data_IF_168897798903
#
_entry.id   IF_168897798903
#
_cell.length_a   1.000
_cell.length_b   1.000
_cell.length_c   1.000
_cell.angle_alpha   90.00
_cell.angle_beta   90.00
_cell.angle_gamma   90.00
#
_symmetry.space_group_name_H-M   'P 1'
#
loop_
_entity.id
_entity.type
_entity.pdbx_description
1 polymer ?
#
# COMPACT_ATOMS: atom_id res chain seq x y z
N UNK A 1 -32.72 -7.93 30.98
CA UNK A 1 -33.42 -8.35 29.75
C UNK A 1 -31.70 -8.83 29.32
N UNK A 2 -31.76 -10.48 29.19
CA UNK A 2 -30.72 -10.90 29.14
C UNK A 2 -30.86 -11.26 27.71
N UNK A 3 -30.02 -10.79 26.30
CA UNK A 3 -30.01 -11.76 25.29
C UNK A 3 -28.94 -13.17 25.17
N UNK A 4 -29.75 -13.85 24.88
CA UNK A 4 -29.09 -14.92 24.97
C UNK A 4 -28.63 -15.45 23.99
N UNK A 5 -27.19 -15.34 23.84
CA UNK A 5 -26.13 -15.79 22.74
C UNK A 5 -26.29 -17.66 22.93
N UNK A 6 -26.98 -18.25 21.71
CA UNK A 6 -27.12 -19.77 21.85
C UNK A 6 -25.57 -20.07 21.87
N UNK A 7 -25.21 -21.00 22.33
CA UNK A 7 -23.91 -22.14 22.26
C UNK A 7 -24.14 -22.84 21.61
N UNK A 8 -23.13 -23.57 20.40
CA UNK A 8 -23.35 -24.70 19.69
C UNK A 8 -22.93 -25.60 20.97
N UNK A 9 -23.35 -27.05 20.47
CA UNK A 9 -23.80 -27.81 21.33
C UNK A 9 -22.25 -28.77 21.93
N UNK A 10 -20.83 -28.14 21.52
CA UNK A 10 -20.17 -29.05 22.31
C UNK A 10 -18.75 -28.17 23.18
N UNK A 11 -18.56 -28.38 24.25
CA UNK A 11 -17.60 -28.06 25.67
C UNK A 11 -16.43 -27.98 25.07
N UNK A 12 -15.61 -27.17 25.73
CA UNK A 12 -14.20 -26.43 25.28
C UNK A 12 -12.79 -28.08 25.56
N UNK A 13 -13.62 -29.46 25.71
CA UNK A 13 -12.80 -30.39 25.88
C UNK A 13 -12.64 -31.30 24.66
N UNK A 14 -13.60 -31.40 23.42
CA UNK A 14 -13.80 -32.16 22.58
C UNK A 14 -13.49 -32.05 21.25
N UNK A 15 -12.36 -30.92 21.07
CA UNK A 15 -11.89 -30.67 19.26
C UNK A 15 -11.14 -31.41 18.89
N UNK A 16 -11.15 -32.14 18.00
CA UNK A 16 -10.12 -32.52 17.25
C UNK A 16 -8.55 -31.96 17.25
N UNK A 17 -7.61 -32.43 17.52
CA UNK A 17 -6.30 -31.27 17.38
C UNK A 17 -6.41 -31.44 15.75
N UNK A 18 -5.70 -30.07 15.56
CA UNK A 18 -5.81 -29.84 13.67
C UNK A 18 -6.93 -29.09 13.13
N UNK A 19 -7.75 -29.09 13.38
CA UNK A 19 -8.91 -28.67 13.38
C UNK A 19 -9.11 -27.33 13.45
N UNK A 20 -7.88 -26.31 13.72
CA UNK A 20 -7.44 -24.81 12.95
C UNK A 20 -6.59 -24.52 13.30
N UNK A 21 -6.27 -23.84 12.16
CA UNK A 21 -4.99 -23.26 11.94
C UNK A 21 -4.87 -21.03 11.84
N UNK A 22 -4.07 -20.70 12.47
CA UNK A 22 -4.04 -19.71 12.23
C UNK A 22 -2.25 -19.60 11.65
N UNK A 23 -2.39 -18.99 10.34
CA UNK A 23 -1.32 -18.59 9.69
C UNK A 23 -0.66 -17.86 10.25
N UNK A 24 0.32 -17.49 10.55
CA UNK A 24 1.09 -16.07 10.96
C UNK A 24 1.53 -15.29 9.61
N UNK A 25 1.45 -15.55 8.60
CA UNK A 25 2.05 -15.15 7.32
C UNK A 25 0.92 -15.32 5.94
N UNK A 26 1.31 -14.33 4.73
CA UNK A 26 0.67 -14.99 3.58
C UNK A 26 0.89 -16.04 3.10
N UNK A 27 2.16 -16.04 3.10
CA UNK A 27 3.04 -17.34 2.45
C UNK A 27 2.54 -18.70 3.13
N UNK A 28 2.28 -18.31 4.21
CA UNK A 28 2.24 -19.77 5.89
C UNK A 28 0.65 -20.01 5.44
N UNK A 29 -0.29 -19.62 4.65
CA UNK A 29 -1.53 -19.89 4.50
C UNK A 29 -1.49 -21.39 3.75
N UNK A 30 -0.87 -21.42 2.37
CA UNK A 30 -0.48 -22.46 1.63
C UNK A 30 -0.26 -23.91 2.86
N UNK A 31 0.26 -23.90 3.11
CA UNK A 31 1.48 -24.51 4.19
C UNK A 31 0.25 -24.92 5.29
N UNK A 32 -0.34 -24.02 6.10
CA UNK A 32 -1.57 -24.55 6.77
C UNK A 32 -2.82 -25.26 6.40
N UNK A 33 -3.03 -24.82 4.94
CA UNK A 33 -4.28 -25.29 4.49
C UNK A 33 -4.09 -26.69 4.33
N UNK A 34 -2.75 -27.15 3.34
CA UNK A 34 -2.21 -28.72 3.15
C UNK A 34 -2.28 -29.63 4.55
N UNK A 35 -1.88 -28.67 5.41
CA UNK A 35 -1.68 -29.81 7.09
C UNK A 35 -3.22 -29.52 7.33
N UNK A 36 -4.14 -28.88 6.97
CA UNK A 36 -5.23 -29.45 7.28
C UNK A 36 -6.58 -30.14 7.00
N UNK A 37 -5.84 -30.33 5.30
CA UNK A 37 -6.48 -31.07 4.14
C UNK A 37 -5.29 -32.31 4.61
N UNK A 38 -4.10 -32.76 5.22
CA UNK A 38 -3.23 -34.19 5.19
C UNK A 38 -3.24 -35.10 6.23
N UNK A 39 -3.39 -33.94 7.68
CA UNK A 39 -3.55 -34.34 8.54
C UNK A 39 -4.75 -33.80 9.38
N UNK A 40 -5.63 -33.33 9.83
CA UNK A 40 -6.90 -33.42 10.01
C UNK A 40 -8.29 -33.98 9.13
N UNK A 41 -8.04 -33.63 7.93
CA UNK A 41 -9.54 -33.83 7.61
C UNK A 41 -9.73 -35.70 6.80
N UNK A 42 -8.30 -36.60 7.10
CA UNK A 42 -8.12 -37.56 6.71
C UNK A 42 -8.66 -38.59 7.82
N UNK A 43 -8.35 -37.68 9.06
CA UNK A 43 -8.87 -38.49 10.78
C UNK A 43 -10.09 -37.95 11.03
N UNK A 44 -10.62 -36.71 10.20
CA UNK A 44 -11.70 -35.75 10.90
C UNK A 44 -13.07 -37.26 11.82
N UNK A 45 -13.44 -37.34 12.69
CA UNK A 45 -14.31 -38.34 13.50
C UNK A 45 -15.75 -37.33 12.71
N UNK A 46 -16.55 -35.89 13.06
CA UNK A 46 -17.22 -35.96 12.75
C UNK A 46 -17.95 -35.43 11.25
N UNK A 47 -16.84 -35.79 9.76
CA UNK A 47 -16.80 -35.19 9.11
C UNK A 47 -17.71 -36.30 8.40
N UNK A 48 -18.79 -36.21 7.76
CA UNK A 48 -19.65 -37.08 6.98
C UNK A 48 -19.09 -38.25 5.75
N UNK A 49 -19.51 -39.05 5.85
CA UNK A 49 -19.17 -40.19 4.79
C UNK A 49 -19.03 -39.98 3.41
N UNK A 50 -20.14 -38.98 2.77
CA UNK A 50 -20.52 -38.34 1.83
C UNK A 50 -19.48 -37.28 0.97
N UNK A 51 -19.21 -36.80 2.11
CA UNK A 51 -18.26 -35.35 1.89
C UNK A 51 -16.60 -36.28 1.85
N UNK A 52 -16.37 -37.51 2.67
CA UNK A 52 -15.04 -37.88 2.81
C UNK A 52 -14.85 -38.79 1.59
N UNK A 53 -15.81 -39.44 1.14
CA UNK A 53 -16.09 -39.66 -0.24
C UNK A 53 -15.67 -38.92 -1.33
N UNK A 54 -16.05 -37.92 -1.53
CA UNK A 54 -16.07 -36.86 -2.43
C UNK A 54 -14.55 -36.28 -2.01
N UNK A 55 -13.99 -35.78 -1.24
CA UNK A 55 -12.62 -35.57 -1.16
C UNK A 55 -11.78 -36.55 -1.53
N UNK A 56 -12.05 -37.94 -1.26
CA UNK A 56 -11.55 -38.83 -1.85
C UNK A 56 -11.35 -38.99 -3.70
N UNK A 57 -12.57 -39.21 -4.00
CA UNK A 57 -13.02 -39.07 -5.77
C UNK A 57 -11.31 -37.81 -6.10
N UNK A 58 -11.99 -36.86 -5.65
CA UNK A 58 -10.70 -35.36 -5.87
C UNK A 58 -9.38 -35.53 -6.08
N UNK A 59 -8.95 -36.67 -5.22
CA UNK A 59 -7.59 -36.65 -5.08
C UNK A 59 -7.26 -37.42 -6.66
N UNK A 60 -5.98 -36.34 -7.46
CA UNK A 60 -5.84 -36.68 -8.65
C UNK A 60 -6.44 -36.07 -9.45
N UNK A 61 -7.49 -35.42 -9.14
CA UNK A 61 -8.10 -34.32 -9.94
C UNK A 61 -7.47 -32.69 -9.86
N UNK A 62 -6.43 -32.70 -9.56
CA UNK A 62 -5.11 -31.71 -9.67
C UNK A 62 -5.02 -31.52 -11.23
N UNK A 63 -5.33 -30.71 -12.18
CA UNK A 63 -4.60 -29.87 -12.83
C UNK A 63 -3.45 -29.17 -12.27
N UNK A 64 -2.19 -29.83 -12.94
CA UNK A 64 -0.86 -28.72 -12.10
C UNK A 64 -0.94 -27.52 -12.53
N UNK A 65 -1.34 -26.52 -11.41
CA UNK A 65 -1.54 -25.26 -11.46
C UNK A 65 -0.58 -24.68 -12.07
N UNK A 66 -0.81 -24.36 -13.39
CA UNK A 66 0.29 -23.61 -14.47
C UNK A 66 0.92 -22.64 -13.71
N UNK A 67 1.92 -22.55 -13.24
CA UNK A 67 2.71 -22.05 -12.26
C UNK A 67 2.69 -22.10 -10.99
N UNK A 68 3.29 -20.79 -9.91
CA UNK A 68 3.86 -21.34 -8.55
C UNK A 68 2.49 -21.27 -7.74
N UNK A 69 1.82 -22.10 -7.82
CA UNK A 69 1.14 -22.32 -6.73
C UNK A 69 1.33 -21.51 -5.43
N UNK A 70 2.24 -21.05 -4.79
CA UNK A 70 2.17 -20.61 -3.38
C UNK A 70 1.83 -19.20 -4.04
N UNK A 71 2.52 -18.33 -5.18
CA UNK A 71 2.13 -17.22 -5.17
C UNK A 71 0.32 -17.44 -5.37
N UNK A 72 -0.06 -18.15 -6.18
CA UNK A 72 -1.36 -18.45 -5.81
C UNK A 72 -2.10 -18.08 -5.06
N UNK A 73 -2.08 -18.32 -3.96
CA UNK A 73 -2.77 -18.91 -2.14
C UNK A 73 -2.54 -16.94 -2.05
N UNK A 74 -0.64 -16.84 -1.81
CA UNK A 74 -0.45 -15.38 -1.45
C UNK A 74 -1.49 -14.20 -2.74
N UNK A 75 -1.88 -14.43 -4.02
CA UNK A 75 -2.56 -13.53 -4.26
C UNK A 75 -4.25 -14.01 -4.34
N UNK A 76 -4.46 -15.03 -4.39
CA UNK A 76 -6.33 -15.04 -3.52
C UNK A 76 -6.38 -14.55 -2.48
N UNK A 77 -5.34 -14.72 -1.40
CA UNK A 77 -5.33 -14.26 0.24
C UNK A 77 -5.52 -12.29 0.25
N UNK A 78 -4.92 -11.88 -0.69
CA UNK A 78 -4.88 -10.44 -1.13
C UNK A 78 -6.20 -10.08 -1.90
N UNK A 79 -6.73 -10.55 -2.72
CA UNK A 79 -7.91 -10.41 -3.09
C UNK A 79 -8.82 -10.52 -2.10
N UNK A 80 -9.43 -11.63 -1.11
CA UNK A 80 -10.38 -11.67 -0.29
C UNK A 80 -10.32 -10.35 0.71
N UNK A 81 -8.66 -9.60 0.36
CA UNK A 81 -8.43 -8.25 1.64
C UNK A 81 -7.48 -8.26 2.67
N UNK A 82 -7.02 -9.60 2.76
CA UNK A 82 -6.02 -10.28 3.71
C UNK A 82 -4.62 -9.81 3.51
N UNK A 83 -4.14 -9.07 4.17
CA UNK A 83 -3.01 -8.58 5.00
C UNK A 83 -2.12 -8.73 6.04
N UNK A 84 -0.98 -9.27 6.01
CA UNK A 84 -0.29 -8.33 6.95
C UNK A 84 -0.72 -7.38 7.87
N UNK A 85 -0.57 -7.78 9.08
CA UNK A 85 -0.67 -6.58 10.31
C UNK A 85 0.56 -5.80 10.53
N UNK A 86 0.65 -4.52 10.48
CA UNK A 86 1.54 -3.90 10.59
C UNK A 86 2.44 -4.10 11.62
N UNK A 87 1.80 -4.26 13.00
CA UNK A 87 2.18 -4.82 13.93
C UNK A 87 3.36 -6.09 13.67
N UNK A 88 3.19 -6.67 13.22
CA UNK A 88 3.57 -8.00 12.58
C UNK A 88 2.94 -9.53 13.46
N UNK A 89 1.85 -9.40 14.22
CA UNK A 89 1.59 -9.95 14.91
C UNK A 89 0.50 -11.22 14.06
N UNK A 90 0.36 -11.01 13.01
CA UNK A 90 -0.43 -11.88 11.95
C UNK A 90 -1.36 -11.55 10.94
N UNK A 91 -1.85 -12.32 10.80
CA UNK A 91 -2.83 -11.61 9.32
C UNK A 91 -4.33 -11.14 9.75
N UNK A 92 -4.86 -10.09 9.08
CA UNK A 92 -6.05 -9.16 9.27
C UNK A 92 -6.73 -9.13 7.89
N UNK A 93 -7.74 -9.13 8.03
CA UNK A 93 -8.95 -8.68 7.27
C UNK A 93 -8.72 -6.97 7.41
N UNK A 94 -8.32 -6.23 6.03
CA UNK A 94 -8.67 -4.86 5.99
C UNK A 94 -9.43 -4.47 5.11
N UNK A 95 -9.93 -5.55 4.27
CA UNK A 95 -10.87 -5.08 3.26
C UNK A 95 -12.04 -6.77 4.15
N UNK A 96 -13.42 -6.06 3.91
CA UNK A 96 -14.54 -7.18 4.24
C UNK A 96 -14.65 -7.95 3.10
N UNK A 97 -14.67 -9.16 2.99
CA UNK A 97 -14.47 -9.89 1.75
C UNK A 97 -15.94 -9.79 1.44
N UNK A 98 -16.96 -9.79 2.17
CA UNK A 98 -18.49 -9.61 2.15
C UNK A 98 -18.71 -8.45 1.15
N UNK A 99 -17.87 -7.54 1.36
CA UNK A 99 -17.96 -5.95 0.92
C UNK A 99 -17.91 -6.34 -0.64
N UNK A 100 -18.78 -5.18 -1.79
CA UNK A 100 -18.92 -5.08 -2.77
C UNK A 100 -17.01 -5.01 -3.18
N UNK A 101 -16.90 -5.19 -4.86
CA UNK A 101 -15.61 -5.34 -5.02
C UNK A 101 -14.70 -3.84 -5.10
N UNK A 102 -13.59 -3.30 -5.13
CA UNK A 102 -13.19 -2.47 -4.81
C UNK A 102 -13.88 -1.38 -6.54
N UNK A 103 -14.01 -2.55 -7.29
CA UNK A 103 -14.43 -2.16 -8.37
C UNK A 103 -15.66 -1.77 -8.56
N UNK A 104 -16.54 -2.15 -8.32
CA UNK A 104 -17.63 -2.03 -7.90
C UNK A 104 -18.25 -0.94 -7.12
N UNK A 105 -17.43 -0.64 -5.64
CA UNK A 105 -17.24 0.98 -5.19
C UNK A 105 -16.89 2.29 -6.28
N UNK A 106 -15.78 1.77 -7.25
CA UNK A 106 -15.67 2.85 -8.09
C UNK A 106 -16.67 2.97 -9.52
N UNK A 107 -17.67 2.30 -9.69
CA UNK A 107 -18.34 2.53 -10.45
C UNK A 107 -19.25 2.94 -9.99
N UNK A 108 -19.89 2.66 -8.90
CA UNK A 108 -20.97 3.53 -8.04
C UNK A 108 -20.62 4.95 -7.35
N UNK A 109 -19.39 5.37 -7.77
CA UNK A 109 -18.68 6.51 -7.40
C UNK A 109 -18.35 7.04 -5.65
N UNK A 110 -18.24 5.64 -5.33
CA UNK A 110 -17.71 5.34 -3.90
C UNK A 110 -16.38 6.47 -3.14
N UNK A 111 -15.83 5.92 -4.02
CA UNK A 111 -14.21 6.83 -4.04
C UNK A 111 -14.07 8.22 -4.11
N UNK A 112 -15.29 8.88 -3.92
CA UNK A 112 -15.25 10.42 -4.29
C UNK A 112 -14.68 11.35 -5.84
N UNK A 113 -14.75 12.52 -5.56
CA UNK A 113 -13.84 12.92 -7.35
C UNK A 113 -12.71 13.39 -7.63
N UNK A 114 -12.22 12.75 -8.50
CA UNK A 114 -10.99 13.26 -8.57
C UNK A 114 -10.78 14.17 -9.92
N UNK A 115 -10.14 14.76 -9.80
CA UNK A 115 -9.70 16.29 -10.75
C UNK A 115 -8.84 15.33 -12.23
N UNK A 116 -8.19 14.23 -11.97
CA UNK A 116 -7.58 13.63 -12.74
C UNK A 116 -7.88 12.07 -13.62
N UNK A 117 -9.20 11.48 -12.53
CA UNK A 117 -9.51 10.36 -13.15
C UNK A 117 -11.15 11.09 -13.34
N UNK A 118 -11.91 10.94 -15.04
CA UNK A 118 -13.46 11.24 -14.82
C UNK A 118 -14.45 10.00 -14.96
N UNK A 119 -14.98 9.35 -14.70
CA UNK A 119 -14.88 7.77 -14.62
C UNK A 119 -16.17 8.03 -15.25
N UNK A 120 -16.86 8.88 -15.89
CA UNK A 120 -18.17 9.25 -16.90
C UNK A 120 -17.30 9.34 -18.14
N UNK A 121 -15.85 9.69 -18.44
CA UNK A 121 -15.32 9.83 -19.55
C UNK A 121 -14.71 8.89 -19.93
N UNK A 122 -13.49 8.03 -18.66
CA UNK A 122 -12.82 7.14 -18.37
C UNK A 122 -12.59 5.68 -18.60
N UNK A 123 -14.23 5.13 -18.13
CA UNK A 123 -14.83 4.04 -18.21
C UNK A 123 -14.46 2.98 -19.26
N UNK A 124 -14.30 2.14 -19.67
CA UNK A 124 -13.88 0.95 -20.65
C UNK A 124 -12.49 1.53 -20.99
N UNK A 125 -12.33 2.64 -20.44
CA UNK A 125 -10.41 2.78 -21.88
C UNK A 125 -9.32 2.93 -20.69
N UNK A 126 -9.78 2.35 -18.87
CA UNK A 126 -8.77 2.46 -17.83
C UNK A 126 -8.98 1.26 -17.16
N UNK A 127 -8.25 0.50 -16.48
CA UNK A 127 -8.50 -0.38 -15.75
C UNK A 127 -8.91 0.04 -14.03
N UNK A 128 -9.56 -0.47 -13.33
CA UNK A 128 -10.00 -0.14 -12.19
C UNK A 128 -8.68 -0.11 -10.63
N UNK A 129 -7.76 -0.80 -11.16
CA UNK A 129 -6.42 -0.46 -10.30
C UNK A 129 -5.78 1.04 -10.48
N UNK A 130 -5.71 1.34 -12.23
CA UNK A 130 -5.12 2.55 -12.93
C UNK A 130 -6.19 3.62 -12.28
N UNK A 131 -7.13 3.42 -12.39
CA UNK A 131 -8.49 4.57 -12.07
C UNK A 131 -8.33 4.91 -10.23
N UNK A 132 -8.26 3.86 -9.67
CA UNK A 132 -7.94 3.93 -8.12
C UNK A 132 -7.22 4.24 -7.69
N UNK A 133 -5.50 4.35 -8.35
CA UNK A 133 -4.34 4.80 -8.17
C UNK A 133 -4.52 6.13 -8.01
N UNK A 134 -4.93 6.45 -9.47
CA UNK A 134 -5.01 8.51 -9.28
C UNK A 134 -6.09 8.76 -8.92
N UNK A 135 -6.41 8.08 -8.16
CA UNK A 135 -7.68 8.75 -7.25
C UNK A 135 -7.25 9.14 -5.76
N UNK A 136 -5.94 8.02 -5.58
CA UNK A 136 -5.16 8.25 -4.48
C UNK A 136 -4.13 9.61 -4.38
N UNK A 137 -4.11 10.56 -5.51
CA UNK A 137 -3.74 11.51 -5.73
C UNK A 137 -4.35 12.72 -6.40
N UNK A 138 -3.96 14.22 -5.59
CA UNK A 138 -4.43 15.12 -6.21
C UNK A 138 -3.11 16.40 -7.32
N UNK A 139 -3.36 17.39 -7.81
CA UNK A 139 -2.84 17.70 -8.49
C UNK A 139 -1.78 18.72 -7.72
N UNK A 140 -0.42 18.97 -7.88
CA UNK A 140 -0.21 20.16 -7.30
C UNK A 140 1.18 20.76 -7.85
N UNK A 141 2.01 21.98 -7.10
CA UNK A 141 2.76 22.74 -7.87
C UNK A 141 4.07 22.24 -7.30
N UNK A 142 5.07 22.31 -8.54
CA UNK A 142 6.43 22.13 -7.88
C UNK A 142 6.98 23.50 -6.87
N UNK A 143 7.40 23.11 -5.99
CA UNK A 143 8.29 23.79 -5.18
C UNK A 143 9.67 24.39 -4.51
N UNK A 144 9.79 25.04 -4.36
CA UNK A 144 11.50 25.41 -4.06
C UNK A 144 11.41 24.27 -3.14
N UNK A 145 10.73 24.07 -2.13
CA UNK A 145 11.54 22.88 -1.12
C UNK A 145 11.28 21.42 -1.88
N UNK A 146 10.90 21.09 -2.96
CA UNK A 146 10.73 20.24 -3.81
C UNK A 146 11.98 20.20 -4.79
N UNK A 147 12.79 20.97 -4.52
CA UNK A 147 14.20 20.73 -5.28
C UNK A 147 15.37 19.61 -4.74
N UNK A 148 15.93 18.34 -5.07
CA UNK A 148 16.27 17.43 -4.81
C UNK A 148 17.85 18.23 -4.50
N UNK A 149 18.36 18.11 -3.08
CA UNK A 149 19.75 18.22 -2.72
C UNK A 149 21.03 17.46 -3.66
N UNK A 150 21.79 17.45 -3.80
CA UNK A 150 22.88 16.71 -3.85
C UNK A 150 23.51 16.88 -5.07
N UNK A 151 25.03 16.28 -5.59
CA UNK A 151 25.67 16.23 -6.91
C UNK A 151 24.78 15.85 -7.81
N UNK A 152 25.06 16.47 -8.68
CA UNK A 152 23.69 16.40 -10.31
C UNK A 152 22.24 16.41 -9.94
N UNK A 153 22.01 17.49 -9.01
CA UNK A 153 20.28 17.95 -9.15
C UNK A 153 20.51 19.27 -9.90
N UNK A 154 21.46 19.78 -10.24
CA UNK A 154 21.38 21.24 -10.66
C UNK A 154 20.86 20.92 -12.43
N UNK A 155 19.59 21.17 -12.74
CA UNK A 155 18.96 20.74 -14.07
C UNK A 155 18.30 19.91 -14.30
N UNK A 156 17.92 19.39 -13.54
CA UNK A 156 16.93 18.02 -13.03
C UNK A 156 15.49 18.40 -12.82
N UNK A 157 15.78 19.45 -12.05
CA UNK A 157 14.37 19.40 -10.84
C UNK A 157 13.88 20.69 -11.76
N UNK A 158 12.36 20.57 -11.81
CA UNK A 158 11.71 21.28 -12.86
C UNK A 158 11.48 22.93 -11.97
N UNK A 159 10.99 23.91 -12.83
CA UNK A 159 10.26 25.39 -12.98
C UNK A 159 9.76 25.60 -11.55
N UNK A 160 9.08 26.38 -10.49
CA UNK A 160 8.82 26.81 -9.56
C UNK A 160 7.89 26.84 -10.27
N UNK A 161 6.11 26.22 -9.73
CA UNK A 161 4.77 26.14 -10.29
C UNK A 161 4.46 25.09 -11.27
N UNK A 162 5.47 24.18 -12.14
CA UNK A 162 4.92 23.03 -12.42
C UNK A 162 4.25 22.15 -12.08
N UNK A 163 3.30 21.56 -12.76
CA UNK A 163 2.23 20.46 -12.67
C UNK A 163 2.86 19.82 -12.37
N UNK A 164 2.48 18.42 -11.44
CA UNK A 164 2.56 17.70 -10.53
C UNK A 164 1.55 16.29 -9.53
N UNK A 165 1.89 15.76 -9.33
CA UNK A 165 1.15 14.90 -8.62
C UNK A 165 1.13 14.77 -6.92
N UNK A 166 0.58 15.08 -5.91
CA UNK A 166 0.72 14.78 -4.75
C UNK A 166 0.20 13.74 -4.30
N UNK A 167 0.54 12.76 -3.13
CA UNK A 167 -0.23 11.64 -2.27
C UNK A 167 -1.17 12.46 -1.67
N UNK A 168 -2.65 12.04 -1.56
CA UNK A 168 -3.79 12.99 -0.62
C UNK A 168 -3.48 12.36 0.62
N UNK A 169 -2.45 11.30 1.25
CA UNK A 169 -2.72 11.20 2.51
C UNK A 169 -1.44 11.62 3.51
N UNK A 170 -0.06 12.03 2.41
CA UNK A 170 1.14 12.49 2.95
C UNK A 170 1.73 13.77 2.76
N UNK A 171 1.13 14.15 1.57
CA UNK A 171 2.02 15.03 0.94
C UNK A 171 1.92 16.47 1.54
N UNK A 172 0.67 16.31 2.62
CA UNK A 172 0.53 18.12 3.36
C UNK A 172 1.65 17.54 4.55
N UNK A 173 1.98 16.94 5.01
CA UNK A 173 3.24 16.64 5.72
C UNK A 173 5.07 16.41 5.47
N UNK A 174 5.10 16.19 4.14
CA UNK A 174 6.43 16.22 3.57
C UNK A 174 6.44 15.95 2.53
N UNK A 175 8.02 16.04 1.54
CA UNK A 175 8.02 16.55 -0.11
C UNK A 175 7.80 15.21 -0.50
N UNK A 176 8.28 14.07 0.23
CA UNK A 176 8.04 12.73 -0.53
C UNK A 176 7.17 12.15 -1.29
N UNK A 177 6.08 12.54 -1.19
CA UNK A 177 4.68 11.87 -1.80
C UNK A 177 4.29 12.48 -2.97
N UNK A 178 4.92 13.28 -3.63
CA UNK A 178 5.19 14.42 -4.99
C UNK A 178 5.72 14.12 -5.99
N UNK A 179 5.75 14.14 -7.15
CA UNK A 179 6.25 13.67 -8.34
C UNK A 179 5.81 14.54 -9.40
N UNK A 180 6.64 14.41 -10.22
CA UNK A 180 6.54 15.61 -11.32
C UNK A 180 7.24 15.09 -12.65
N UNK A 181 6.16 14.16 -13.15
CA UNK A 181 6.38 14.03 -14.71
C UNK A 181 6.45 14.82 -15.62
N UNK A 182 7.31 14.78 -16.65
CA UNK A 182 7.77 15.67 -17.91
C UNK A 182 7.02 15.32 -19.17
N UNK A 183 6.53 13.67 -19.30
CA UNK A 183 5.71 13.83 -20.23
C UNK A 183 4.41 12.64 -19.94
N UNK A 184 3.68 12.83 -20.61
CA UNK A 184 2.48 11.91 -20.55
C UNK A 184 3.17 10.42 -20.36
N UNK A 185 4.04 10.18 -21.45
CA UNK A 185 5.02 8.67 -21.38
C UNK A 185 5.10 8.96 -19.68
N UNK A 186 6.09 9.56 -19.48
CA UNK A 186 7.04 9.72 -18.11
C UNK A 186 5.83 9.53 -17.01
N UNK A 187 4.77 10.04 -17.04
CA UNK A 187 3.49 9.74 -16.35
C UNK A 187 2.91 8.23 -16.13
N UNK A 188 2.97 7.68 -17.27
CA UNK A 188 2.37 6.78 -17.21
C UNK A 188 3.53 5.15 -16.91
N UNK A 189 4.75 5.34 -17.30
CA UNK A 189 5.76 4.65 -17.35
C UNK A 189 6.49 4.88 -15.51
N UNK A 190 7.00 5.86 -15.28
CA UNK A 190 7.59 5.74 -14.02
C UNK A 190 6.84 6.45 -13.04
N UNK A 191 6.46 7.71 -13.19
CA UNK A 191 5.10 8.23 -11.88
C UNK A 191 4.54 7.41 -11.25
N UNK A 192 3.30 6.58 -12.35
CA UNK A 192 2.26 5.84 -11.74
C UNK A 192 3.20 4.76 -10.81
N UNK A 193 3.93 3.97 -11.34
CA UNK A 193 4.80 3.05 -10.93
C UNK A 193 5.16 3.61 -9.07
N UNK A 194 6.00 4.64 -8.83
CA UNK A 194 6.26 5.60 -8.31
C UNK A 194 5.50 5.73 -7.16
N UNK A 195 3.90 6.29 -7.47
CA UNK A 195 3.06 6.47 -6.68
C UNK A 195 2.69 5.06 -6.01
N UNK A 196 2.38 3.99 -6.87
CA UNK A 196 2.00 2.69 -6.44
C UNK A 196 2.95 2.39 -5.33
N UNK A 197 4.14 2.04 -5.50
CA UNK A 197 5.10 2.20 -4.50
C UNK A 197 5.32 2.89 -3.51
N UNK A 198 4.52 3.88 -3.39
CA UNK A 198 4.84 4.64 -2.49
C UNK A 198 3.42 4.46 -1.75
N UNK A 199 2.32 3.93 -2.24
CA UNK A 199 1.13 4.17 -1.36
C UNK A 199 1.08 2.86 -0.12
N UNK A 200 1.76 1.74 -1.52
CA UNK A 200 1.89 0.55 -0.68
C UNK A 200 3.02 0.32 0.82
N UNK A 201 3.98 1.80 0.84
CA UNK A 201 4.93 2.13 1.99
C UNK A 201 4.38 3.03 2.94
N UNK A 202 3.26 4.11 2.07
CA UNK A 202 3.22 4.89 2.90
C UNK A 202 2.52 4.92 4.18
N UNK A 203 2.94 5.37 5.47
CA UNK A 203 2.51 4.95 6.80
C UNK A 203 1.05 5.87 7.06
N UNK A 204 0.37 6.94 6.12
CA UNK A 204 -0.72 7.30 6.25
C UNK A 204 -1.75 7.12 5.48
N UNK A 205 -0.97 6.56 4.04
CA UNK A 205 -2.07 5.58 3.17
C UNK A 205 -3.32 4.60 4.08
N UNK A 206 -4.57 4.92 4.19
CA UNK A 206 -5.33 3.78 4.74
C UNK A 206 -4.94 2.58 4.51
N UNK A 207 -5.06 1.25 5.62
CA UNK A 207 -4.48 -0.32 5.15
C UNK A 207 -5.93 -1.08 3.94
N UNK A 208 -6.84 -0.59 4.34
CA UNK A 208 -8.19 -0.52 3.08
C UNK A 208 -7.92 0.11 1.74
N UNK A 209 -7.53 1.04 1.99
CA UNK A 209 -6.90 1.81 0.55
C UNK A 209 -5.67 0.61 -0.32
N UNK A 210 -4.36 -0.01 0.90
CA UNK A 210 -3.66 -0.38 0.15
C UNK A 210 -4.03 -1.70 0.08
N UNK A 211 -4.91 -2.25 0.66
CA UNK A 211 -5.42 -3.45 0.38
C UNK A 211 -6.55 -3.48 -1.33
N UNK A 212 -7.07 -2.60 -1.05
CA UNK A 212 -7.79 -2.23 -2.45
C UNK A 212 -7.47 -2.34 -3.70
N UNK A 213 -5.82 -1.31 -3.91
CA UNK A 213 -4.82 -1.50 -4.86
C UNK A 213 -4.61 -2.52 -5.02
N UNK A 214 -3.81 -3.84 -3.93
CA UNK A 214 -3.74 -4.59 -3.83
C UNK A 214 -4.48 -5.47 -4.65
N UNK A 215 -6.44 -5.86 -4.01
CA UNK A 215 -7.06 -6.63 -4.95
C UNK A 215 -7.28 -6.11 -6.29
N UNK A 216 -7.11 -4.60 -7.09
CA UNK A 216 -7.18 -4.42 -8.32
C UNK A 216 -6.01 -4.57 -9.07
N UNK A 217 -5.00 -5.06 -8.62
CA UNK A 217 -3.58 -4.98 -8.99
C UNK A 217 -4.03 -6.24 -10.26
N UNK A 218 -4.57 -7.60 -9.55
CA UNK A 218 -4.78 -8.62 -9.92
C UNK A 218 -5.82 -8.47 -11.28
N UNK A 219 -6.83 -8.07 -10.79
CA UNK A 219 -8.17 -8.20 -11.92
C UNK A 219 -7.73 -7.30 -12.72
N UNK A 220 -6.74 -5.84 -12.57
CA UNK A 220 -6.31 -5.00 -13.72
C UNK A 220 -5.69 -5.92 -14.75
N UNK A 221 -4.62 -7.63 -14.10
CA UNK A 221 -3.97 -8.06 -15.27
C UNK A 221 -5.45 -9.11 -16.69
N UNK A 222 -6.19 -9.16 -16.21
CA UNK A 222 -7.88 -9.53 -16.62
C UNK A 222 -8.13 -8.50 -17.41
N UNK A 223 -8.44 -7.37 -16.88
CA UNK A 223 -8.90 -5.74 -17.41
C UNK A 223 -8.11 -5.37 -18.65
N UNK A 224 -6.87 -5.59 -18.36
CA UNK A 224 -5.64 -5.37 -19.48
C UNK A 224 -6.13 -6.03 -20.88
N UNK A 225 -6.90 -7.46 -21.06
CA UNK A 225 -7.05 -8.38 -21.97
C UNK A 225 -8.13 -7.78 -22.78
N UNK A 226 -9.20 -7.20 -21.76
CA UNK A 226 -10.86 -6.87 -22.09
C UNK A 226 -10.53 -5.22 -22.80
N UNK A 227 -9.71 -4.41 -22.38
CA UNK A 227 -9.77 -3.01 -22.79
C UNK A 227 -8.40 -3.39 -24.08
N UNK A 228 -8.91 -2.53 -24.96
CA UNK A 228 -8.69 -2.39 -26.41
C UNK A 228 -6.96 -1.98 -26.27
N UNK A 229 -6.09 -2.75 -27.06
CA UNK A 229 -4.69 -2.21 -27.18
C UNK A 229 -4.36 -0.66 -27.28
N UNK A 230 -3.84 -0.19 -26.70
CA UNK A 230 -2.79 1.20 -26.43
C UNK A 230 -3.73 2.05 -25.20
N UNK A 231 -4.79 0.97 -24.54
CA UNK A 231 -5.56 1.85 -23.50
C UNK A 231 -4.55 3.21 -22.35
N UNK A 232 -3.13 2.61 -22.17
CA UNK A 232 -2.49 2.79 -21.39
C UNK A 232 -1.58 4.56 -21.84
N UNK A 233 -1.17 4.34 -23.61
CA UNK A 233 -1.11 5.82 -23.85
C UNK A 233 -2.71 6.99 -23.86
N UNK A 234 -3.65 6.20 -24.38
CA UNK A 234 -4.75 7.18 -24.29
C UNK A 234 -5.41 7.40 -23.34
N UNK A 235 -5.19 7.20 -22.20
CA UNK A 235 -5.80 7.13 -20.74
C UNK A 235 -4.95 7.93 -20.33
N UNK A 236 -3.42 7.85 -20.02
CA UNK A 236 -3.06 8.65 -19.77
C UNK A 236 -2.14 10.10 -19.85
N UNK A 237 -2.46 9.94 -21.43
CA UNK A 237 -2.84 11.30 -22.10
C UNK A 237 -3.87 12.08 -21.69
N UNK A 238 -4.82 11.30 -21.27
CA UNK A 238 -6.04 12.35 -21.09
C UNK A 238 -5.63 12.75 -19.58
N UNK A 239 -5.27 12.34 -18.63
CA UNK A 239 -4.70 12.82 -17.40
C UNK A 239 -3.73 13.41 -17.18
N UNK A 240 -2.69 13.45 -18.23
CA UNK A 240 -1.75 14.37 -18.48
C UNK A 240 -2.28 15.74 -18.78
N UNK A 241 -3.44 15.89 -20.16
CA UNK A 241 -3.96 16.65 -20.33
C UNK A 241 -4.41 18.01 -19.53
N UNK A 242 -5.30 16.98 -18.52
CA UNK A 242 -6.02 17.41 -17.52
C UNK A 242 -5.12 18.03 -16.40
N UNK A 243 -4.05 17.92 -16.46
CA UNK A 243 -2.95 18.28 -15.41
C UNK A 243 -1.95 19.60 -15.91
N UNK A 244 -1.79 19.64 -17.06
CA UNK A 244 -1.08 20.92 -17.74
C UNK A 244 -2.22 21.41 -18.35
N UNK A 245 -2.87 21.28 -18.55
CA UNK A 245 -3.63 22.04 -19.92
C UNK A 245 -4.98 22.38 -19.65
N UNK A 246 -6.23 21.87 -19.23
CA UNK A 246 -7.36 22.34 -18.87
C UNK A 246 -6.84 23.25 -17.34
N UNK A 247 -6.87 22.84 -16.28
CA UNK A 247 -6.00 23.47 -15.07
C UNK A 247 -6.98 23.64 -14.03
N UNK A 248 -8.20 23.25 -14.37
CA UNK A 248 -9.65 23.28 -13.45
C UNK A 248 -9.61 22.79 -11.93
N UNK A 249 -8.17 22.77 -11.89
CA UNK A 249 -8.18 21.99 -10.58
C UNK A 249 -7.14 23.30 -10.14
N UNK A 250 -6.45 24.24 -10.66
CA UNK A 250 -5.97 25.47 -10.26
C UNK A 250 -6.98 26.49 -9.41
N UNK A 251 -8.31 26.55 -10.01
CA UNK A 251 -9.29 27.63 -9.67
C UNK A 251 -10.03 26.93 -8.32
N UNK A 252 -9.89 26.12 -7.70
CA UNK A 252 -10.63 25.31 -6.53
C UNK A 252 -9.49 25.67 -4.89
N UNK A 253 -8.25 26.30 -5.24
CA UNK A 253 -7.41 26.05 -4.30
C UNK A 253 -6.75 27.62 -3.97
N UNK A 254 -7.25 28.68 -4.56
CA UNK A 254 -7.34 30.32 -4.83
C UNK A 254 -7.73 30.29 -3.01
N UNK A 255 -6.71 30.72 -2.26
CA UNK A 255 -7.18 31.22 -1.05
C UNK A 255 -7.52 30.92 0.28
N UNK A 256 -6.85 29.81 0.73
CA UNK A 256 -6.92 29.17 2.05
C UNK A 256 -5.35 28.94 2.92
N UNK A 257 -5.07 29.81 3.43
CA UNK A 257 -4.16 29.90 4.41
C UNK A 257 -2.96 29.05 4.73
N UNK A 258 -1.98 29.72 3.73
CA UNK A 258 -0.61 29.51 4.35
C UNK A 258 -0.16 30.99 4.47
N UNK A 259 -0.72 31.54 5.51
CA UNK A 259 -0.14 32.16 7.03
C UNK A 259 -1.09 32.46 8.35
N UNK A 260 0.22 32.39 9.02
CA UNK A 260 0.19 32.19 10.76
C UNK A 260 0.24 30.88 11.23
N UNK A 261 1.52 30.54 11.97
CA UNK A 261 2.08 30.34 13.13
C UNK A 261 3.17 29.92 13.36
N UNK A 262 4.09 29.68 13.92
CA UNK A 262 4.26 30.97 14.81
C UNK A 262 6.06 31.16 15.36
N UNK A 263 6.86 31.78 15.46
CA UNK A 263 7.23 32.72 16.47
C UNK A 263 7.07 32.09 17.83
N UNK A 264 7.61 31.68 18.15
CA UNK A 264 8.66 31.27 19.53
C UNK A 264 9.76 32.20 19.98
N UNK A 265 10.25 33.29 20.07
CA UNK A 265 11.27 33.66 20.58
C UNK A 265 10.90 33.64 22.31
N UNK A 266 12.27 33.43 23.24
CA UNK A 266 12.17 33.49 24.16
C UNK A 266 13.84 33.36 24.50
N UNK A 267 14.77 34.87 24.28
CA UNK A 267 15.62 35.59 25.17
C UNK A 267 15.14 34.65 26.49
N UNK A 268 16.63 34.26 27.51
CA UNK A 268 17.71 34.93 27.34
C UNK A 268 18.47 34.02 29.00
N UNK A 269 19.50 33.48 29.11
CA UNK A 269 20.82 33.80 29.96
C UNK A 269 20.23 33.68 31.44
N UNK A 270 20.76 32.94 32.32
CA UNK A 270 21.99 33.26 33.31
C UNK A 270 23.05 32.38 33.29
N UNK A 271 24.36 33.57 33.77
CA UNK A 271 25.52 32.93 34.18
C UNK A 271 25.70 31.94 34.83
N UNK A 272 26.83 31.16 35.78
CA UNK A 272 27.26 30.97 36.67
C UNK A 272 28.45 30.28 36.52
N UNK A 273 30.16 30.41 36.54
CA UNK A 273 30.58 30.10 37.68
C UNK A 273 31.09 28.09 37.32
N UNK A 274 32.48 27.81 37.30
CA UNK A 274 33.76 28.22 37.63
C UNK A 274 34.45 27.40 37.97
N UNK A 275 35.68 27.46 37.59
CA UNK A 275 37.21 25.94 38.54
C UNK A 275 37.71 25.47 37.09
N UNK A 276 38.73 25.83 37.05
CA UNK A 276 40.39 25.69 37.41
C UNK A 276 40.64 23.95 36.76
N UNK A 277 41.65 23.91 36.36
CA UNK A 277 42.98 24.36 36.80
C UNK A 277 43.90 23.22 35.56
N UNK A 278 45.37 24.35 35.78
CA UNK A 278 46.26 23.20 34.61
C UNK A 278 46.72 22.13 35.26
N UNK A 279 47.95 21.37 34.90
CA UNK A 279 49.06 20.88 34.96
C UNK A 279 48.97 19.80 33.71
N UNK A 280 49.78 20.00 33.03
CA UNK A 280 51.29 19.94 33.03
C UNK A 280 51.86 18.41 33.26
N UNK A 281 52.53 17.47 32.60
CA UNK A 281 53.56 17.10 32.60
C UNK A 281 54.49 15.90 33.00
N UNK A 282 54.77 14.82 32.28
CA UNK A 282 55.90 13.73 32.30
C UNK A 282 55.64 12.87 31.41
N UNK A 283 56.61 13.06 30.64
CA UNK A 283 57.50 12.25 30.28
C UNK A 283 58.18 10.71 30.49
N UNK A 284 58.84 10.55 29.92
CA UNK A 284 59.97 8.79 29.98
C UNK A 284 59.52 7.73 29.00
N UNK A 285 60.45 7.47 28.07
CA UNK A 285 60.27 6.82 27.75
C UNK A 285 61.55 5.85 27.68
N UNK A 286 61.60 4.36 27.51
CA UNK A 286 62.58 3.15 27.37
C UNK A 286 62.05 2.18 26.83
N UNK A 287 62.14 1.83 25.75
CA UNK A 287 63.23 0.51 25.27
C UNK A 287 63.19 -0.85 25.29
N UNK A 288 63.39 -1.19 24.56
CA UNK A 288 63.11 -2.79 23.94
C UNK A 288 63.95 -3.42 24.51
N UNK A 289 64.19 -4.77 24.27
CA UNK A 289 63.97 -5.38 23.05
C UNK A 289 63.81 -7.09 23.64
N UNK A 290 63.94 -7.74 22.28
CA UNK A 290 64.12 -9.62 21.77
C UNK A 290 62.98 -10.15 22.04
N UNK A 291 62.29 -10.15 21.17
CA UNK A 291 62.52 -11.75 20.24
C UNK A 291 61.33 -11.69 18.88
#
# INVERSE_FOLDING_TARGET
SSSSSSRGPHGPGRRPKGHVYFPPSLVAIHQAATDLYRRHFVSCPEMPNDVRETMKSLKGFGAKAEGDTLQYWIDSSRELGLAESPDGIGLRFYRDPLAPSPADDIAEGRWGKSHLVRLNEDKGIVTDHAALLLMQVRPCRFKASDKRGGPGSRGRDRAVGFPGLACIHCARKNNYGRYFPVAAKSLADNAANSVMAHLSNCRRCPEATKSSLAYLTHRAQLQKAEIGGGWKRTFYKKVWDRLHHERRWTSAEGEAGDAGDGADGNEQRDDSQAGSSAQEGSDEGDGGPDD
#
